data_IF_470992562896
#
_entry.id   IF_470992562896
#
_cell.length_a   1.000
_cell.length_b   1.000
_cell.length_c   1.000
_cell.angle_alpha   90.00
_cell.angle_beta   90.00
_cell.angle_gamma   90.00
#
_symmetry.space_group_name_H-M   'P 1'
#
loop_
_entity.id
_entity.type
_entity.pdbx_description
1 polymer ?
#
# COMPACT_ATOMS: atom_id res chain seq x y z
N UNK A 1 -27.62 28.74 -64.01
CA UNK A 1 -27.04 30.05 -62.99
C UNK A 1 -25.26 30.08 -63.53
N UNK A 2 -24.92 30.88 -64.12
CA UNK A 2 -24.65 32.55 -64.02
C UNK A 2 -24.20 33.09 -62.96
N UNK A 3 -22.93 33.93 -63.30
CA UNK A 3 -22.14 35.17 -62.34
C UNK A 3 -22.02 34.59 -61.11
N UNK A 4 -20.67 35.86 -60.67
CA UNK A 4 -20.31 37.09 -60.72
C UNK A 4 -19.21 36.55 -59.56
N UNK A 5 -17.81 36.83 -60.36
CA UNK A 5 -16.95 38.35 -59.82
C UNK A 5 -16.85 38.81 -58.81
N UNK A 6 -15.37 39.15 -58.72
CA UNK A 6 -15.04 40.59 -57.87
C UNK A 6 -14.64 40.07 -56.34
N UNK A 7 -13.19 41.25 -56.03
CA UNK A 7 -13.17 42.69 -56.23
C UNK A 7 -11.56 42.36 -55.36
N UNK A 8 -10.54 42.83 -55.62
CA UNK A 8 -9.89 44.15 -55.42
C UNK A 8 -9.16 44.06 -53.77
N UNK A 9 -8.30 44.49 -52.80
CA UNK A 9 -7.60 45.06 -53.30
C UNK A 9 -6.71 46.05 -52.36
N UNK A 10 -5.59 47.19 -51.56
CA UNK A 10 -5.12 47.58 -50.94
C UNK A 10 -4.54 47.11 -49.67
N UNK A 11 -3.32 46.53 -49.60
CA UNK A 11 -2.19 48.08 -49.11
C UNK A 11 -2.59 48.69 -47.91
N UNK A 12 -1.23 48.73 -47.02
CA UNK A 12 -0.03 49.28 -47.29
C UNK A 12 1.21 49.27 -46.03
N UNK A 13 2.40 48.80 -46.16
CA UNK A 13 3.02 49.10 -45.45
C UNK A 13 3.41 48.91 -44.22
N UNK A 14 4.15 48.52 -43.66
CA UNK A 14 6.14 49.64 -43.45
C UNK A 14 6.63 48.21 -43.14
N UNK A 15 8.37 48.59 -43.35
CA UNK A 15 9.75 49.00 -42.93
C UNK A 15 9.81 47.37 -42.18
N UNK A 16 11.25 46.89 -43.13
CA UNK A 16 12.84 47.12 -43.21
C UNK A 16 13.00 47.59 -41.32
N UNK A 17 14.03 46.97 -40.62
CA UNK A 17 14.84 46.60 -40.35
C UNK A 17 15.66 45.28 -39.49
N UNK A 18 16.67 45.53 -40.49
CA UNK A 18 18.00 44.29 -40.00
C UNK A 18 18.63 44.89 -38.97
N UNK A 19 19.21 43.77 -38.15
CA UNK A 19 20.66 44.03 -37.17
C UNK A 19 20.11 44.32 -35.26
N UNK A 20 20.40 43.20 -35.13
CA UNK A 20 21.59 42.92 -34.22
C UNK A 20 21.81 41.78 -33.54
N UNK A 21 22.90 40.68 -33.54
CA UNK A 21 23.46 40.09 -32.88
C UNK A 21 23.74 40.76 -31.39
N UNK A 22 23.72 39.88 -30.72
CA UNK A 22 24.54 39.80 -28.90
C UNK A 22 23.73 40.10 -27.87
N UNK A 23 23.43 39.56 -27.21
CA UNK A 23 22.56 39.08 -25.90
C UNK A 23 21.42 38.70 -25.36
N UNK A 24 21.33 37.24 -25.71
CA UNK A 24 20.64 36.03 -25.55
C UNK A 24 20.83 34.65 -24.53
N UNK A 25 22.02 34.73 -24.78
CA UNK A 25 22.30 33.14 -24.29
C UNK A 25 22.59 33.28 -22.79
N UNK A 26 23.38 33.94 -22.09
CA UNK A 26 23.61 33.98 -20.95
C UNK A 26 22.53 34.04 -19.94
N UNK A 27 21.07 34.71 -20.22
CA UNK A 27 19.74 34.90 -19.60
C UNK A 27 19.17 33.36 -19.58
N UNK A 28 19.42 32.66 -20.79
CA UNK A 28 18.36 31.14 -20.90
C UNK A 28 19.23 30.08 -19.49
N UNK A 29 20.60 30.05 -19.73
CA UNK A 29 21.30 28.96 -18.78
C UNK A 29 20.76 28.92 -16.95
N UNK A 30 20.46 30.32 -16.90
CA UNK A 30 20.06 30.63 -15.41
C UNK A 30 18.61 30.46 -15.14
N UNK A 31 18.09 30.68 -16.31
CA UNK A 31 16.16 30.46 -16.29
C UNK A 31 15.83 29.19 -16.56
N UNK A 32 16.85 27.51 -16.90
CA UNK A 32 16.71 26.69 -17.02
C UNK A 32 17.38 26.22 -16.09
N UNK A 33 18.41 26.97 -15.20
CA UNK A 33 18.88 25.84 -13.96
C UNK A 33 17.86 26.37 -12.68
N UNK A 34 16.64 27.33 -12.90
CA UNK A 34 16.07 27.51 -11.93
C UNK A 34 14.76 26.68 -12.03
N UNK A 35 14.67 26.06 -13.30
CA UNK A 35 12.95 25.71 -13.26
C UNK A 35 13.02 23.98 -13.61
N UNK A 36 14.19 23.34 -13.35
CA UNK A 36 14.35 21.69 -12.82
C UNK A 36 15.18 21.53 -12.13
N UNK A 37 15.07 21.67 -10.87
CA UNK A 37 14.49 20.36 -10.04
C UNK A 37 13.21 20.89 -8.82
N UNK A 38 12.33 21.65 -9.11
CA UNK A 38 11.30 20.92 -9.00
C UNK A 38 10.80 19.81 -9.61
N UNK A 39 11.11 18.35 -8.62
CA UNK A 39 10.76 16.88 -8.47
C UNK A 39 9.26 17.27 -8.19
N UNK A 40 8.68 17.06 -9.12
CA UNK A 40 6.95 17.43 -9.25
C UNK A 40 7.57 15.94 -7.99
N UNK A 41 6.62 15.88 -7.05
CA UNK A 41 6.37 14.86 -5.94
C UNK A 41 5.43 13.69 -7.10
N UNK A 42 6.03 12.72 -7.49
CA UNK A 42 5.35 11.61 -7.76
C UNK A 42 4.23 11.57 -7.24
N UNK A 43 3.26 11.26 -7.92
CA UNK A 43 1.94 10.98 -6.83
C UNK A 43 1.81 9.38 -6.90
N UNK A 44 2.83 8.50 -7.03
CA UNK A 44 2.94 7.68 -6.57
C UNK A 44 3.10 7.49 -5.18
N UNK A 45 2.40 6.19 -4.87
CA UNK A 45 2.71 5.64 -3.45
C UNK A 45 4.10 4.69 -3.40
N UNK A 46 4.58 5.45 -2.41
CA UNK A 46 5.69 4.98 -1.84
C UNK A 46 6.17 4.20 -1.21
N UNK A 47 5.43 2.86 -1.52
CA UNK A 47 5.96 1.43 -0.15
C UNK A 47 7.17 1.20 0.51
N UNK A 48 8.25 2.20 -0.10
CA UNK A 48 9.52 2.17 1.18
C UNK A 48 9.32 2.94 2.45
N UNK A 49 8.40 3.52 2.36
CA UNK A 49 7.99 4.52 3.18
C UNK A 49 7.03 3.55 4.66
N UNK A 50 6.06 2.70 3.83
CA UNK A 50 5.53 1.75 4.78
C UNK A 50 6.32 0.59 5.33
N UNK A 51 6.69 0.11 6.58
CA UNK A 51 7.84 -0.95 6.25
C UNK A 51 7.39 -1.11 7.42
N UNK A 52 7.10 -2.96 7.51
CA UNK A 52 6.29 -3.34 8.31
C UNK A 52 7.32 -3.37 9.69
N UNK A 53 6.37 -3.07 11.09
CA UNK A 53 7.04 -3.29 12.15
C UNK A 53 6.20 -3.40 13.19
N UNK A 54 6.86 -3.72 14.40
CA UNK A 54 6.10 -3.72 15.58
C UNK A 54 5.07 -2.58 16.23
N UNK A 55 3.44 -2.91 15.57
CA UNK A 55 2.68 -1.82 16.47
C UNK A 55 2.61 -0.60 15.03
N UNK A 56 3.03 -0.95 14.42
CA UNK A 56 3.06 0.27 12.96
C UNK A 56 3.61 -0.39 11.02
N UNK A 57 2.60 0.66 10.50
CA UNK A 57 2.93 0.70 9.17
C UNK A 57 3.77 1.21 8.94
N UNK A 58 5.07 1.71 8.60
CA UNK A 58 5.62 3.39 8.33
C UNK A 58 5.45 4.86 9.10
N UNK A 59 4.26 5.47 9.52
CA UNK A 59 3.94 6.48 10.60
C UNK A 59 2.53 6.24 11.01
N UNK A 60 1.87 4.85 10.86
CA UNK A 60 0.54 4.74 10.73
C UNK A 60 1.13 3.80 12.22
N UNK A 61 0.25 3.81 13.09
CA UNK A 61 0.35 3.14 14.19
C UNK A 61 -1.05 2.19 14.75
N UNK A 62 -0.91 1.70 15.60
CA UNK A 62 -2.01 0.70 16.79
C UNK A 62 -2.40 2.42 17.33
N UNK A 63 -3.51 2.54 17.89
CA UNK A 63 -4.23 3.84 18.60
C UNK A 63 -4.34 4.84 17.97
N UNK A 64 -3.53 5.29 16.61
CA UNK A 64 -4.03 6.29 16.30
C UNK A 64 -5.63 6.09 15.40
N UNK A 65 -6.08 7.50 15.47
CA UNK A 65 -7.08 8.00 14.83
C UNK A 65 -7.35 7.50 13.21
N UNK A 66 -8.31 6.85 12.93
CA UNK A 66 -8.49 6.77 11.55
C UNK A 66 -8.14 7.88 10.40
N UNK A 67 -8.86 8.81 10.98
CA UNK A 67 -8.51 10.45 10.39
C UNK A 67 -6.96 10.87 9.95
N UNK A 68 -5.89 10.63 11.37
CA UNK A 68 -4.69 10.81 11.24
C UNK A 68 -4.11 9.91 10.46
N UNK A 69 -4.20 8.61 10.31
CA UNK A 69 -3.29 7.80 9.61
C UNK A 69 -4.08 7.87 8.10
N UNK A 70 -5.35 8.82 7.70
CA UNK A 70 -5.10 8.97 6.35
C UNK A 70 -4.53 9.68 5.49
N UNK A 71 -3.94 10.79 6.57
CA UNK A 71 -3.26 11.61 5.84
C UNK A 71 -1.65 10.87 5.46
N UNK A 72 -1.20 10.12 5.32
CA UNK A 72 -0.89 9.07 4.83
C UNK A 72 -1.18 8.49 3.65
N UNK A 73 -2.14 8.29 3.82
CA UNK A 73 -2.69 7.21 2.67
C UNK A 73 -3.60 7.80 1.46
N UNK A 74 -2.91 9.38 1.20
CA UNK A 74 -3.58 10.16 0.61
C UNK A 74 -3.92 9.79 -1.24
N UNK A 75 -2.61 9.11 -1.45
CA UNK A 75 -2.71 8.38 -2.81
C UNK A 75 -3.28 6.96 -3.07
N UNK A 76 -4.22 6.33 -1.90
CA UNK A 76 -4.86 5.27 -2.34
C UNK A 76 -6.63 5.42 -2.33
N UNK A 77 -7.25 4.39 -2.63
CA UNK A 77 -8.36 4.56 -2.35
C UNK A 77 -9.17 3.85 -1.48
N UNK A 78 -10.08 4.50 -0.40
CA UNK A 78 -10.62 3.94 0.67
C UNK A 78 -11.86 3.17 0.26
N UNK A 79 -12.26 2.18 0.47
CA UNK A 79 -13.26 1.32 0.64
C UNK A 79 -13.70 0.74 2.14
N UNK A 80 -14.66 -0.06 1.98
CA UNK A 80 -15.40 -0.47 3.76
C UNK A 80 -15.53 -1.77 3.65
N UNK A 81 -15.22 -2.46 4.72
CA UNK A 81 -15.30 -3.61 4.62
C UNK A 81 -15.94 -4.40 6.21
N UNK A 82 -16.44 -5.22 6.23
CA UNK A 82 -16.52 -5.74 7.69
C UNK A 82 -15.40 -6.39 8.73
N UNK A 83 -15.55 -6.21 9.59
CA UNK A 83 -14.20 -6.50 10.51
C UNK A 83 -13.75 -8.08 10.25
N UNK A 84 -15.13 -8.44 10.26
CA UNK A 84 -14.93 -10.06 10.24
C UNK A 84 -13.76 -10.55 9.52
N UNK A 85 -14.46 -10.09 8.06
CA UNK A 85 -13.37 -9.85 6.61
C UNK A 85 -12.07 -10.65 7.33
N UNK A 86 -11.62 -10.00 8.24
CA UNK A 86 -10.06 -9.87 9.17
C UNK A 86 -9.93 -10.46 10.42
N UNK A 87 -10.82 -11.14 10.57
CA UNK A 87 -10.91 -12.39 11.98
C UNK A 87 -11.29 -11.77 13.03
N UNK A 88 -12.26 -10.54 13.11
CA UNK A 88 -12.42 -9.03 14.13
C UNK A 88 -14.02 -9.62 13.90
N UNK A 89 -14.82 -10.76 14.83
CA UNK A 89 -15.70 -10.85 15.12
C UNK A 89 -16.16 -9.54 16.40
N UNK A 90 -16.21 -8.14 16.63
CA UNK A 90 -16.79 -7.41 17.32
C UNK A 90 -17.85 -6.65 16.90
N UNK A 91 -18.37 -7.09 16.06
CA UNK A 91 -19.51 -6.39 15.08
C UNK A 91 -19.05 -4.75 14.57
N UNK A 92 -17.73 -4.32 13.86
CA UNK A 92 -17.23 -3.45 13.49
C UNK A 92 -17.02 -3.43 11.87
N UNK A 93 -16.67 -2.22 11.54
CA UNK A 93 -15.97 -2.11 10.10
C UNK A 93 -14.31 -2.29 9.86
N UNK A 94 -13.62 -3.16 8.65
CA UNK A 94 -12.58 -2.21 8.00
C UNK A 94 -12.80 -1.57 7.07
N UNK A 95 -11.28 -0.37 7.15
CA UNK A 95 -10.87 0.39 6.59
C UNK A 95 -10.22 -0.03 4.88
N UNK A 96 -10.81 -0.54 3.73
CA UNK A 96 -9.21 -1.09 2.98
C UNK A 96 -8.87 -0.14 1.99
N UNK A 97 -7.56 -0.24 1.94
CA UNK A 97 -6.40 1.21 0.87
C UNK A 97 -6.12 0.64 -0.08
N UNK A 98 -6.47 1.14 -1.25
CA UNK A 98 -5.96 0.32 -2.73
C UNK A 98 -5.39 1.19 -3.01
N UNK A 99 -4.59 0.56 -3.89
CA UNK A 99 -3.94 1.18 -5.22
C UNK A 99 -4.33 0.48 -6.61
N UNK A 100 -5.05 1.34 -7.40
CA UNK A 100 -5.36 0.58 -8.93
C UNK A 100 -6.19 -0.55 -8.34
N UNK A 101 -7.42 -0.65 -7.60
CA UNK A 101 -8.25 -1.57 -7.14
C UNK A 101 -7.63 -2.48 -6.51
N UNK A 102 -6.18 -2.55 -6.21
CA UNK A 102 -5.24 -3.69 -5.44
C UNK A 102 -5.37 -3.25 -3.99
N UNK A 103 -6.16 -4.42 -3.13
CA UNK A 103 -5.58 -3.63 -1.72
C UNK A 103 -4.22 -3.53 -1.18
N UNK A 104 -3.93 -2.83 -0.23
CA UNK A 104 -2.38 -2.41 0.04
C UNK A 104 -2.36 -2.13 1.60
N UNK A 105 -3.26 -1.40 2.51
CA UNK A 105 -3.48 -1.42 4.22
C UNK A 105 -5.12 -1.72 4.32
N UNK A 106 -5.05 -2.81 5.20
CA UNK A 106 -6.76 -2.60 6.04
C UNK A 106 -6.12 -2.03 7.52
N UNK A 107 -7.03 -0.93 7.91
CA UNK A 107 -7.46 -0.37 9.05
C UNK A 107 -8.06 -0.97 10.04
N UNK A 108 -8.48 -1.18 10.70
CA UNK A 108 -9.33 -2.04 11.47
C UNK A 108 -9.44 -1.41 13.04
N UNK A 109 -10.49 -0.18 13.12
CA UNK A 109 -10.54 0.36 14.19
C UNK A 109 -11.20 -0.22 15.30
N UNK A 110 -11.44 -0.27 16.91
CA UNK A 110 -12.09 -0.65 17.83
C UNK A 110 -13.57 0.06 17.32
N UNK A 111 -14.32 -0.98 18.15
CA UNK A 111 -16.00 -0.99 17.59
C UNK A 111 -16.48 0.42 17.57
N UNK A 112 -16.41 0.78 19.16
CA UNK A 112 -17.03 1.84 19.45
C UNK A 112 -16.12 3.40 19.02
N UNK A 113 -14.95 3.29 18.23
CA UNK A 113 -14.29 4.34 18.45
C UNK A 113 -13.39 4.47 16.76
N UNK A 114 -12.91 5.63 16.26
CA UNK A 114 -12.19 5.53 15.23
C UNK A 114 -10.51 5.32 15.56
N UNK A 115 -10.40 4.43 16.87
CA UNK A 115 -8.92 4.21 17.09
C UNK A 115 -8.41 3.30 16.76
N UNK A 116 -7.16 2.97 16.03
CA UNK A 116 -6.99 1.70 14.91
C UNK A 116 -6.43 0.63 16.30
N UNK A 117 -7.39 -0.50 16.27
CA UNK A 117 -7.19 -1.57 16.97
C UNK A 117 -6.41 -2.44 15.96
N UNK A 118 -5.80 -2.52 15.38
CA UNK A 118 -5.10 -3.68 14.53
C UNK A 118 -5.00 -2.95 12.74
N UNK A 119 -3.74 -3.37 12.30
CA UNK A 119 -3.42 -2.97 10.95
C UNK A 119 -3.10 -4.28 10.25
N UNK A 120 -3.71 -4.67 9.14
CA UNK A 120 -3.70 -5.81 8.32
C UNK A 120 -2.86 -5.07 6.79
N UNK A 121 -1.78 -5.62 7.02
CA UNK A 121 -0.73 -5.29 5.63
C UNK A 121 -0.71 -6.32 4.29
N UNK A 122 -1.88 -5.71 3.46
CA UNK A 122 -2.36 -6.64 2.04
C UNK A 122 -1.07 -7.15 1.23
N UNK A 123 -0.52 -6.11 0.71
CA UNK A 123 -0.01 -6.01 -0.71
C UNK A 123 1.73 -6.69 -0.46
N UNK A 124 2.51 -7.63 -1.12
CA UNK A 124 3.43 -8.19 -1.26
C UNK A 124 4.68 -6.87 -1.67
N UNK A 125 4.31 -5.79 -1.89
CA UNK A 125 5.13 -4.19 -1.97
C UNK A 125 5.57 -3.96 -0.31
N UNK A 126 4.58 -4.09 0.74
CA UNK A 126 5.08 -3.80 1.74
C UNK A 126 5.48 -4.80 2.42
N UNK A 127 7.08 -4.44 3.04
CA UNK A 127 8.31 -5.05 3.77
C UNK A 127 8.34 -4.92 5.18
N UNK A 128 8.62 -6.17 6.07
CA UNK A 128 9.42 -6.44 7.11
C UNK A 128 10.91 -5.88 6.26
N UNK A 129 11.96 -5.68 7.68
CA UNK A 129 12.94 -5.30 7.96
C UNK A 129 13.79 -6.14 7.42
N UNK A 130 13.63 -7.43 7.58
CA UNK A 130 13.99 -8.52 7.36
C UNK A 130 13.41 -9.29 6.24
N UNK A 131 12.80 -8.84 5.37
CA UNK A 131 12.59 -8.85 3.79
C UNK A 131 11.38 -9.96 3.76
N UNK A 132 10.38 -9.83 5.16
CA UNK A 132 9.31 -10.76 4.66
C UNK A 132 8.27 -9.61 4.30
N UNK A 133 7.03 -10.08 3.63
CA UNK A 133 5.81 -9.30 2.94
C UNK A 133 4.76 -10.53 2.88
N UNK A 134 3.60 -9.82 2.71
CA UNK A 134 2.40 -10.42 2.69
C UNK A 134 2.53 -11.41 1.40
N UNK A 135 2.30 -12.65 0.87
CA UNK A 135 2.43 -13.79 -0.44
C UNK A 135 4.06 -13.93 0.29
N UNK A 136 4.85 -13.94 1.27
CA UNK A 136 5.74 -15.08 1.86
C UNK A 136 5.24 -16.14 1.91
N UNK A 137 6.06 -17.05 1.83
CA UNK A 137 5.91 -18.85 1.84
C UNK A 137 6.25 -19.09 3.31
N UNK A 138 5.61 -20.25 3.95
CA UNK A 138 6.02 -20.55 5.14
C UNK A 138 7.49 -21.17 5.25
N UNK A 139 7.81 -21.68 4.46
CA UNK A 139 9.29 -21.55 4.33
C UNK A 139 10.92 -20.63 4.06
N UNK A 140 10.18 -19.59 3.84
CA UNK A 140 11.25 -18.54 3.90
C UNK A 140 10.78 -17.49 5.03
N UNK A 141 9.70 -18.05 5.99
CA UNK A 141 9.17 -17.59 6.94
C UNK A 141 10.05 -18.26 7.66
N UNK A 142 10.25 -19.81 7.99
CA UNK A 142 10.98 -20.35 8.88
C UNK A 142 12.28 -20.07 9.17
N UNK A 143 12.71 -19.81 7.27
CA UNK A 143 14.23 -19.62 7.42
C UNK A 143 14.44 -18.07 8.15
N UNK A 144 13.52 -17.27 8.92
CA UNK A 144 13.51 -16.17 9.58
C UNK A 144 13.11 -16.59 10.80
N UNK A 145 11.96 -17.62 11.23
CA UNK A 145 12.01 -17.53 12.73
C UNK A 145 11.91 -19.67 12.38
N UNK A 146 13.18 -20.38 12.61
CA UNK A 146 13.26 -21.63 12.83
C UNK A 146 11.96 -22.73 12.86
N UNK A 147 12.14 -22.22 14.68
CA UNK A 147 10.93 -22.62 15.47
C UNK A 147 9.40 -21.77 15.76
N UNK A 148 8.72 -21.62 14.46
CA UNK A 148 8.06 -21.18 14.51
C UNK A 148 6.96 -21.97 14.35
N UNK A 149 5.72 -22.35 15.10
CA UNK A 149 4.64 -22.73 15.08
C UNK A 149 3.09 -22.33 13.97
N UNK A 150 2.49 -22.86 13.32
CA UNK A 150 0.99 -23.21 12.95
C UNK A 150 0.33 -23.10 14.33
N UNK A 151 -0.38 -22.10 14.32
CA UNK A 151 -1.34 -21.80 14.98
C UNK A 151 -2.92 -22.07 14.39
N UNK A 152 -3.96 -22.58 14.78
CA UNK A 152 -5.38 -22.38 14.74
C UNK A 152 -6.12 -21.40 14.81
N UNK A 153 -6.71 -20.61 13.95
CA UNK A 153 -7.82 -19.45 14.62
C UNK A 153 -9.40 -20.52 14.69
N UNK A 154 -9.99 -20.60 15.39
CA UNK A 154 -10.74 -21.85 15.57
C UNK A 154 -12.48 -21.02 14.54
N UNK A 155 -12.07 -20.06 15.12
CA UNK A 155 -13.66 -18.91 14.79
C UNK A 155 -13.45 -18.81 13.30
N UNK A 156 -12.46 -18.45 12.58
CA UNK A 156 -12.18 -18.43 11.21
C UNK A 156 -11.85 -19.30 10.19
N UNK A 157 -11.48 -20.67 10.91
CA UNK A 157 -10.58 -22.13 10.44
C UNK A 157 -9.58 -22.17 9.47
N UNK A 158 -9.10 -20.35 9.80
CA UNK A 158 -7.68 -19.82 9.59
C UNK A 158 -6.90 -20.41 10.21
N UNK A 159 -5.45 -20.23 9.61
CA UNK A 159 -4.04 -20.29 10.46
C UNK A 159 -3.06 -19.34 10.74
N UNK A 160 -2.45 -19.53 12.07
CA UNK A 160 -1.60 -18.06 11.67
C UNK A 160 -0.12 -18.54 12.15
N UNK A 161 1.02 -17.61 12.07
CA UNK A 161 2.29 -17.93 12.67
C UNK A 161 2.72 -16.59 13.92
N UNK A 162 3.04 -16.75 15.07
CA UNK A 162 3.08 -15.49 15.59
C UNK A 162 4.29 -15.17 15.47
N UNK A 163 4.80 -14.10 15.90
CA UNK A 163 5.89 -13.62 15.97
C UNK A 163 5.43 -12.44 17.56
N UNK A 164 5.90 -13.48 18.38
CA UNK A 164 5.63 -12.51 19.40
C UNK A 164 6.55 -11.81 20.19
N UNK A 165 7.90 -11.34 19.66
CA UNK A 165 8.49 -10.44 19.97
C UNK A 165 8.48 -8.94 18.91
N UNK A 166 7.78 -9.25 17.94
CA UNK A 166 7.22 -8.04 17.45
C UNK A 166 5.80 -7.64 17.10
N UNK A 167 5.39 -8.55 18.29
CA UNK A 167 3.67 -8.47 18.08
C UNK A 167 2.74 -8.40 16.60
N UNK A 168 3.34 -9.73 16.28
CA UNK A 168 2.87 -9.48 14.47
C UNK A 168 2.11 -11.00 14.31
N UNK A 169 1.40 -11.31 13.33
CA UNK A 169 0.94 -12.50 12.86
C UNK A 169 1.23 -12.71 11.67
N UNK A 170 1.59 -13.82 11.02
CA UNK A 170 1.68 -13.99 9.35
C UNK A 170 0.35 -14.84 9.60
N UNK A 171 -0.66 -14.17 8.43
CA UNK A 171 -1.89 -14.72 8.51
C UNK A 171 -2.30 -15.89 7.13
N UNK A 172 -2.88 -16.78 7.25
CA UNK A 172 -3.28 -17.49 6.50
C UNK A 172 -4.72 -18.05 6.61
N UNK A 173 -5.39 -17.94 5.09
CA UNK A 173 -7.18 -18.19 5.06
C UNK A 173 -7.26 -19.50 4.29
N UNK A 174 -6.54 -20.06 5.48
CA UNK A 174 -7.13 -21.45 5.36
C UNK A 174 -8.35 -22.38 5.36
N UNK A 175 -8.60 -23.48 5.22
CA UNK A 175 -9.88 -23.93 5.75
C UNK A 175 -9.42 -25.82 5.79
N UNK A 176 -10.49 -26.39 6.27
CA UNK A 176 -9.99 -28.13 6.67
C UNK A 176 -9.06 -28.88 5.25
N UNK A 177 -9.57 -28.43 4.48
CA UNK A 177 -8.93 -29.03 3.37
C UNK A 177 -7.79 -28.58 2.64
N UNK A 178 -6.95 -27.44 3.29
CA UNK A 178 -6.08 -26.99 2.86
C UNK A 178 -4.85 -26.26 3.99
N UNK A 179 -5.15 -27.08 4.95
CA UNK A 179 -4.40 -26.90 6.20
C UNK A 179 -2.88 -26.74 5.97
N UNK A 180 -2.09 -25.95 6.73
CA UNK A 180 -0.37 -26.01 6.74
C UNK A 180 -0.09 -26.74 7.87
N UNK A 181 -0.67 -26.90 9.04
CA UNK A 181 -0.45 -27.95 10.12
C UNK A 181 -1.31 -29.04 9.49
N UNK A 182 -0.79 -30.36 11.20
CA UNK A 182 -1.36 -31.16 11.35
C UNK A 182 -1.37 -30.95 12.86
N UNK A 183 -2.54 -31.24 13.26
CA UNK A 183 -3.02 -31.06 14.47
C UNK A 183 -3.62 -32.33 15.49
N UNK A 184 -3.09 -32.76 16.35
CA UNK A 184 -3.31 -33.74 17.50
C UNK A 184 -4.55 -33.17 18.00
N UNK A 185 -4.69 -31.86 18.47
CA UNK A 185 -5.88 -31.44 19.56
C UNK A 185 -5.88 -29.75 18.79
N UNK A 186 -7.11 -29.81 19.42
CA UNK A 186 -7.70 -28.46 18.92
C UNK A 186 -6.93 -27.15 20.28
N UNK A 187 -6.34 -26.00 19.34
CA UNK A 187 -5.65 -25.04 19.78
C UNK A 187 -4.08 -25.14 20.17
N UNK A 188 -4.08 -26.30 19.67
CA UNK A 188 -2.31 -26.67 19.99
C UNK A 188 -1.16 -26.70 19.27
N UNK A 189 -0.52 -25.70 19.29
CA UNK A 189 0.32 -25.22 17.61
C UNK A 189 1.34 -26.67 17.41
N UNK A 190 1.13 -26.54 15.99
CA UNK A 190 1.66 -27.50 15.44
C UNK A 190 3.00 -27.42 14.51
N UNK A 191 3.67 -28.42 13.79
CA UNK A 191 4.75 -28.06 12.60
C UNK A 191 3.80 -28.13 11.72
N UNK A 192 4.74 -27.11 10.62
CA UNK A 192 3.52 -26.69 9.46
C UNK A 192 4.50 -28.29 8.31
N UNK A 193 3.62 -28.72 7.91
CA UNK A 193 4.01 -29.62 6.77
C UNK A 193 3.86 -28.83 5.20
N UNK A 194 3.03 -27.97 4.76
CA UNK A 194 3.32 -27.51 4.08
C UNK A 194 3.77 -25.97 3.91
N UNK A 195 5.19 -26.17 3.32
CA UNK A 195 5.86 -24.89 3.30
C UNK A 195 5.65 -24.49 2.14
N UNK A 196 5.58 -24.61 1.16
CA UNK A 196 4.84 -23.86 0.27
C UNK A 196 3.42 -22.97 -0.08
N UNK A 197 2.42 -22.51 1.35
CA UNK A 197 1.84 -21.73 1.17
C UNK A 197 2.19 -20.56 2.01
N UNK A 198 1.75 -19.85 0.97
CA UNK A 198 1.69 -18.03 1.06
C UNK A 198 0.47 -17.80 2.12
N UNK A 199 1.91 -16.77 3.01
CA UNK A 199 0.93 -15.53 3.77
C UNK A 199 -0.52 -14.56 3.29
N UNK A 200 -1.52 -14.84 3.63
CA UNK A 200 -2.61 -13.44 3.04
C UNK A 200 -2.14 -12.42 3.15
N UNK A 201 -1.80 -11.97 4.26
CA UNK A 201 -1.61 -10.58 4.76
C UNK A 201 -0.88 -10.84 6.26
N UNK A 202 -0.07 -9.62 6.92
CA UNK A 202 0.73 -9.64 8.11
C UNK A 202 -0.31 -8.92 8.28
N UNK A 203 -0.50 -9.30 9.91
CA UNK A 203 -1.48 -8.23 10.70
C UNK A 203 -0.48 -7.67 12.03
N UNK A 204 -0.92 -6.42 12.55
CA UNK A 204 -0.16 -5.72 13.20
C UNK A 204 -0.47 -5.36 14.20
N UNK A 205 -0.63 -5.86 15.71
CA UNK A 205 -1.53 -5.72 17.18
C UNK A 205 -0.96 -4.76 18.00
#
# INVERSE_FOLDING_TARGET
MKLKSLLILLTLFQFSCKDKKEKQVETWNKRVQEFKIQTKKSNVFDFQKFIISKGKIGEIKIGMHINDAEKFLNQLTKTKAEAYDFGFDGGGFAYIYSLKNQPVIALIPKRDSDEILAIAALSKNLKMNNGLHPESTVAEIRQKYPDIKVNQDIMMDWEFMQDEKNNLQFIFMTSENNQIGEYSELEIPSEPKRIDIKTDWIEIR
#
